data_IF_225435991228
#
_entry.id   IF_225435991228
#
_cell.length_a   1.000
_cell.length_b   1.000
_cell.length_c   1.000
_cell.angle_alpha   90.00
_cell.angle_beta   90.00
_cell.angle_gamma   90.00
#
_symmetry.space_group_name_H-M   'P 1'
#
loop_
_entity.id
_entity.type
_entity.pdbx_description
1 polymer ?
#
# COMPACT_ATOMS: atom_id res chain seq x y z
N UNK A 1 16.75 13.90 1.05
CA UNK A 1 15.67 14.97 1.91
C UNK A 1 14.55 14.30 2.26
N UNK A 2 14.06 13.49 1.74
CA UNK A 2 12.74 12.88 2.23
C UNK A 2 12.93 12.08 3.59
N UNK A 3 14.03 10.82 2.94
CA UNK A 3 14.30 9.70 4.02
C UNK A 3 15.06 10.43 5.35
N UNK A 4 15.35 11.84 5.08
CA UNK A 4 16.35 12.30 6.40
C UNK A 4 15.07 13.33 7.28
N UNK A 5 14.02 13.26 6.74
CA UNK A 5 13.17 13.95 7.49
C UNK A 5 12.12 13.14 7.23
N UNK A 6 11.46 11.89 8.00
CA UNK A 6 9.96 11.13 7.63
C UNK A 6 9.08 12.07 8.43
N UNK A 7 7.91 11.83 8.13
CA UNK A 7 6.76 12.21 8.34
C UNK A 7 5.61 11.28 8.31
N UNK A 8 4.56 10.68 9.29
CA UNK A 8 4.20 9.75 9.55
C UNK A 8 2.57 10.23 9.02
N UNK A 9 1.72 9.06 8.82
CA UNK A 9 0.30 8.96 8.55
C UNK A 9 -0.61 10.72 8.50
N UNK A 10 -0.84 11.33 7.44
CA UNK A 10 -1.68 12.60 7.51
C UNK A 10 -0.58 13.85 8.30
N UNK A 11 0.59 13.47 8.40
CA UNK A 11 1.34 14.16 8.92
C UNK A 11 2.89 14.94 8.55
N UNK A 12 2.76 14.25 7.03
CA UNK A 12 3.55 14.97 5.45
C UNK A 12 2.92 16.19 5.14
N UNK A 13 3.47 16.76 6.06
CA UNK A 13 3.67 18.42 5.71
C UNK A 13 4.78 18.87 5.00
N UNK A 14 5.90 18.69 5.44
CA UNK A 14 6.87 18.98 4.82
C UNK A 14 7.28 17.95 3.53
N UNK A 15 6.59 16.63 3.84
CA UNK A 15 6.94 16.43 2.56
C UNK A 15 6.48 16.35 1.01
N UNK A 16 4.79 16.83 1.64
CA UNK A 16 4.11 17.20 0.43
C UNK A 16 4.23 18.64 0.00
N UNK A 17 5.04 19.88 0.98
CA UNK A 17 5.11 21.09 0.66
C UNK A 17 6.63 20.64 -0.56
N UNK A 18 7.01 20.19 -0.26
CA UNK A 18 8.68 19.68 -1.17
C UNK A 18 8.10 19.02 -2.27
N UNK A 19 7.15 18.10 -2.29
CA UNK A 19 6.87 17.85 -4.07
C UNK A 19 6.14 18.74 -4.68
N UNK A 20 5.42 19.35 -3.90
CA UNK A 20 5.01 20.34 -4.77
C UNK A 20 5.57 21.60 -5.01
N UNK A 21 6.54 22.15 -4.30
CA UNK A 21 7.94 22.95 -4.84
C UNK A 21 8.51 22.15 -5.89
N UNK A 22 8.93 21.13 -5.79
CA UNK A 22 9.46 20.27 -7.25
C UNK A 22 8.67 20.60 -8.45
N UNK A 23 7.52 20.04 -8.39
CA UNK A 23 6.21 20.11 -9.13
C UNK A 23 6.23 21.44 -9.89
N UNK A 24 5.83 22.33 -9.38
CA UNK A 24 6.05 23.74 -9.23
C UNK A 24 6.93 24.20 -10.02
N UNK A 25 8.38 23.96 -9.85
CA UNK A 25 9.41 23.73 -10.42
C UNK A 25 10.01 23.79 -11.95
N UNK A 26 9.38 22.79 -11.66
CA UNK A 26 9.07 21.82 -13.34
C UNK A 26 7.69 22.32 -14.36
N UNK A 27 6.96 23.41 -13.65
CA UNK A 27 5.99 23.93 -14.47
C UNK A 27 4.60 22.80 -14.61
N UNK A 28 4.46 22.25 -13.78
CA UNK A 28 3.43 21.29 -13.55
C UNK A 28 2.35 22.11 -12.55
N UNK A 29 1.13 21.76 -13.40
CA UNK A 29 0.14 22.48 -12.40
C UNK A 29 -0.18 21.47 -11.04
N UNK A 30 -0.06 22.20 -9.69
CA UNK A 30 -0.11 21.68 -8.38
C UNK A 30 -1.55 21.79 -7.88
N UNK A 31 -1.90 20.73 -6.82
CA UNK A 31 -2.81 21.02 -5.80
C UNK A 31 -2.63 19.93 -4.62
N UNK A 32 -3.17 20.90 -3.54
CA UNK A 32 -2.82 20.30 -2.30
C UNK A 32 -3.58 20.60 -1.79
N UNK A 33 -2.87 19.55 -0.68
CA UNK A 33 -4.15 19.27 0.52
C UNK A 33 -5.49 18.37 0.26
N UNK A 34 -5.18 17.44 -0.69
CA UNK A 34 -6.16 16.13 -1.25
C UNK A 34 -5.99 15.58 -0.24
N UNK A 35 -7.40 14.72 0.50
CA UNK A 35 -7.20 13.92 1.48
C UNK A 35 -6.18 13.99 2.56
N UNK A 36 -6.75 15.57 3.01
CA UNK A 36 -5.57 15.77 4.31
C UNK A 36 -3.89 16.77 3.57
N UNK A 37 -3.13 15.51 3.49
CA UNK A 37 -1.54 16.11 3.13
C UNK A 37 -1.10 15.96 1.70
N UNK A 38 -2.04 15.29 0.78
CA UNK A 38 -1.71 14.72 -0.57
C UNK A 38 -1.94 15.38 -1.65
N UNK A 39 -0.84 15.38 -2.25
CA UNK A 39 -0.83 16.41 -3.37
C UNK A 39 -0.84 15.62 -4.61
N UNK A 40 -1.64 16.07 -6.13
CA UNK A 40 -1.81 15.84 -7.16
C UNK A 40 -1.34 16.69 -7.90
N UNK A 41 -0.21 16.25 -9.03
CA UNK A 41 0.33 17.11 -10.05
C UNK A 41 -0.75 16.77 -11.27
N UNK A 42 -1.09 17.75 -12.38
CA UNK A 42 -0.94 17.66 -13.69
C UNK A 42 -0.88 17.94 -14.93
N UNK A 43 -0.54 16.96 -15.94
CA UNK A 43 0.31 17.56 -16.98
C UNK A 43 -0.27 17.37 -18.06
N UNK A 44 -0.77 18.25 -19.21
CA UNK A 44 -1.37 18.03 -20.07
C UNK A 44 -0.45 18.03 -21.28
N UNK A 45 -0.61 16.59 -22.27
CA UNK A 45 -0.16 16.63 -23.47
C UNK A 45 -0.06 17.64 -24.35
N UNK A 46 0.60 17.90 -25.50
CA UNK A 46 0.44 18.85 -26.15
C UNK A 46 0.06 18.87 -27.66
N UNK A 47 -0.54 17.31 -27.66
CA UNK A 47 -1.09 16.61 -29.16
C UNK A 47 -2.06 16.23 -29.10
N UNK A 48 -3.22 17.43 -28.30
CA UNK A 48 -4.72 17.52 -28.42
C UNK A 48 -5.08 16.25 -27.33
N UNK A 49 -6.63 16.22 -27.39
CA UNK A 49 -7.42 15.04 -26.85
C UNK A 49 -6.94 13.57 -26.70
N UNK A 50 -7.25 13.13 -25.71
CA UNK A 50 -6.93 11.65 -25.41
C UNK A 50 -7.36 11.01 -24.05
N UNK A 51 -6.80 9.88 -23.63
CA UNK A 51 -7.19 9.49 -22.00
C UNK A 51 -6.03 10.10 -21.31
N UNK A 52 -6.79 9.83 -19.92
CA UNK A 52 -6.20 10.20 -18.37
C UNK A 52 -5.58 9.39 -17.88
N UNK A 53 -4.29 9.27 -17.88
CA UNK A 53 -3.68 8.15 -17.10
C UNK A 53 -3.19 8.87 -16.01
N UNK A 54 -3.08 7.92 -14.32
CA UNK A 54 -3.10 8.38 -13.27
C UNK A 54 -1.47 7.55 -12.90
N UNK A 55 -0.67 8.33 -12.07
CA UNK A 55 0.22 7.23 -11.49
C UNK A 55 0.16 7.88 -10.13
N UNK A 56 0.41 6.61 -9.47
CA UNK A 56 0.85 7.19 -7.32
C UNK A 56 1.88 6.61 -7.12
N UNK A 57 2.35 7.79 -6.30
CA UNK A 57 3.36 7.54 -5.33
C UNK A 57 2.37 7.61 -3.92
N UNK A 58 2.89 6.83 -2.73
CA UNK A 58 3.34 6.89 -1.29
C UNK A 58 4.05 7.91 -0.81
N UNK A 59 3.65 8.60 0.42
CA UNK A 59 4.67 9.58 0.60
C UNK A 59 4.69 9.29 2.10
N UNK A 60 4.33 8.75 3.00
CA UNK A 60 4.14 8.47 4.99
C UNK A 60 5.44 7.43 4.81
N UNK A 61 5.80 7.67 6.15
CA UNK A 61 6.73 6.82 6.71
C UNK A 61 6.76 6.30 7.96
N UNK A 62 7.17 5.25 8.62
CA UNK A 62 6.70 4.33 9.88
C UNK A 62 7.16 4.93 11.28
N UNK A 63 6.10 4.75 12.28
CA UNK A 63 6.48 4.91 13.65
C UNK A 63 7.65 4.02 13.96
N UNK A 64 8.81 4.00 14.04
CA UNK A 64 10.01 3.08 14.25
C UNK A 64 10.97 3.70 14.53
N UNK A 65 12.47 3.04 15.03
CA UNK A 65 13.27 3.60 14.95
C UNK A 65 14.62 2.75 13.88
N UNK A 66 14.75 3.95 13.31
CA UNK A 66 16.09 3.57 12.17
C UNK A 66 17.73 3.02 12.57
N UNK A 67 17.82 1.71 12.66
CA UNK A 67 19.00 1.04 13.05
C UNK A 67 20.33 1.54 11.87
N UNK A 68 19.99 1.23 10.55
CA UNK A 68 20.48 1.31 9.69
C UNK A 68 21.58 2.86 9.50
N UNK A 69 22.84 3.04 8.93
CA UNK A 69 23.74 4.13 9.38
C UNK A 69 23.92 4.86 7.79
N UNK A 70 23.17 5.20 6.54
CA UNK A 70 23.17 5.78 5.55
C UNK A 70 23.39 7.68 6.22
N UNK A 71 24.03 8.07 4.95
CA UNK A 71 24.25 9.51 5.51
C UNK A 71 23.69 9.80 5.46
N UNK A 72 22.50 9.80 5.06
CA UNK A 72 20.94 10.44 4.63
C UNK A 72 20.31 10.19 6.05
N UNK A 73 20.33 9.14 7.22
CA UNK A 73 19.48 8.36 8.23
C UNK A 73 18.20 9.68 8.25
N UNK A 74 17.41 9.11 8.79
CA UNK A 74 16.49 9.95 10.06
C UNK A 74 16.90 10.94 10.93
N UNK A 75 16.62 11.90 10.70
CA UNK A 75 17.15 12.92 12.04
C UNK A 75 16.02 12.59 12.98
N UNK A 76 15.27 11.97 12.97
CA UNK A 76 13.89 11.96 13.89
C UNK A 76 13.94 10.69 14.13
N UNK A 77 13.59 10.44 16.14
CA UNK A 77 13.87 9.22 16.61
C UNK A 77 12.33 9.07 16.45
N UNK A 78 12.35 7.74 16.36
CA UNK A 78 11.59 7.13 16.39
C UNK A 78 10.36 7.16 15.07
N UNK A 79 10.89 7.65 13.52
CA UNK A 79 10.20 8.22 12.56
C UNK A 79 11.41 7.72 11.28
N UNK A 80 11.17 6.60 10.89
CA UNK A 80 11.48 5.86 9.73
C UNK A 80 11.18 5.61 7.96
N UNK A 81 11.64 5.71 6.84
CA UNK A 81 10.86 5.44 6.14
C UNK A 81 11.45 4.30 5.28
N UNK A 82 11.02 2.89 6.48
CA UNK A 82 11.15 1.64 6.34
C UNK A 82 10.45 0.84 5.35
N UNK A 83 9.52 1.55 4.10
CA UNK A 83 8.79 0.83 3.68
C UNK A 83 9.25 1.33 2.38
N UNK A 84 9.88 2.24 1.56
CA UNK A 84 10.80 2.73 0.72
C UNK A 84 9.64 3.84 -0.11
N UNK A 85 8.70 4.47 0.04
CA UNK A 85 7.82 5.36 -0.05
C UNK A 85 8.47 6.79 -0.57
N UNK A 86 9.56 7.07 0.28
CA UNK A 86 11.00 8.09 -0.28
C UNK A 86 11.78 7.46 -1.74
N UNK A 87 11.55 6.55 -1.70
CA UNK A 87 11.93 5.90 -3.09
C UNK A 87 10.61 6.13 -4.71
N UNK A 88 9.63 5.74 -3.64
CA UNK A 88 8.27 5.88 -4.99
C UNK A 88 8.03 7.41 -4.84
N UNK A 89 8.17 8.24 -4.32
CA UNK A 89 8.25 9.67 -4.48
C UNK A 89 8.89 10.43 -5.53
N UNK A 90 10.10 9.35 -5.43
CA UNK A 90 11.37 10.14 -6.24
C UNK A 90 11.07 9.49 -7.62
N UNK A 91 10.87 8.35 -7.88
CA UNK A 91 10.39 7.98 -8.77
C UNK A 91 9.59 9.03 -9.37
N UNK A 92 8.73 8.76 -8.88
CA UNK A 92 7.25 9.58 -9.36
C UNK A 92 7.66 11.30 -9.59
N UNK A 93 8.10 11.72 -9.13
CA UNK A 93 9.01 12.96 -9.61
C UNK A 93 9.96 12.72 -10.21
N UNK A 94 10.79 12.18 -10.41
CA UNK A 94 11.67 11.67 -11.83
C UNK A 94 10.86 11.80 -13.28
N UNK A 95 9.68 11.04 -13.09
CA UNK A 95 8.53 11.08 -14.22
C UNK A 95 7.74 12.18 -14.75
N UNK A 96 7.61 12.92 -13.54
CA UNK A 96 7.07 14.44 -13.56
C UNK A 96 8.06 15.07 -14.17
N UNK A 97 9.11 14.89 -13.85
CA UNK A 97 9.97 16.02 -14.85
C UNK A 97 10.54 15.51 -16.24
N UNK A 98 10.11 14.34 -16.66
CA UNK A 98 10.20 13.79 -17.92
C UNK A 98 9.66 14.01 -18.54
N UNK A 99 8.09 14.18 -18.39
CA UNK A 99 7.08 14.41 -18.67
C UNK A 99 6.90 16.16 -19.12
N UNK A 100 7.07 16.78 -18.07
CA UNK A 100 7.05 18.05 -18.13
C UNK A 100 8.28 18.86 -19.20
N UNK A 101 9.57 18.11 -19.26
CA UNK A 101 10.52 18.50 -20.38
C UNK A 101 9.58 18.00 -21.88
N UNK A 102 8.88 17.12 -22.45
CA UNK A 102 8.69 16.11 -22.98
C UNK A 102 7.42 15.99 -23.39
N UNK A 103 6.32 16.75 -23.35
CA UNK A 103 4.55 17.01 -23.01
C UNK A 103 4.37 16.57 -24.53
N UNK A 104 5.18 15.74 -25.34
CA UNK A 104 4.62 15.56 -26.64
C UNK A 104 3.52 13.98 -26.74
N UNK A 105 2.33 14.53 -25.79
CA UNK A 105 1.36 12.82 -25.85
C UNK A 105 0.22 13.75 -25.87
N UNK A 106 -0.92 12.79 -25.93
CA UNK A 106 -2.36 13.00 -26.18
C UNK A 106 -2.87 12.58 -24.75
N UNK A 107 -3.95 13.53 -24.01
CA UNK A 107 -4.46 13.82 -22.95
C UNK A 107 -3.57 14.27 -22.02
N UNK A 108 -3.78 13.78 -20.87
CA UNK A 108 -3.03 14.44 -19.71
C UNK A 108 -2.82 12.70 -18.71
N UNK A 109 -1.54 13.44 -17.90
CA UNK A 109 -1.26 12.90 -16.52
C UNK A 109 -1.44 13.21 -15.45
N UNK A 110 -2.01 12.38 -15.01
CA UNK A 110 -2.60 12.63 -13.19
C UNK A 110 -1.53 12.28 -12.26
N UNK A 111 -0.50 12.72 -11.43
CA UNK A 111 0.71 12.47 -10.58
C UNK A 111 -0.10 12.52 -9.06
N UNK A 112 -0.59 11.45 -8.54
CA UNK A 112 -1.24 11.38 -7.42
C UNK A 112 0.14 10.93 -5.84
N UNK A 113 0.71 11.94 -5.10
CA UNK A 113 1.33 11.41 -3.98
C UNK A 113 0.66 11.55 -2.80
N UNK A 114 0.46 10.26 -2.10
CA UNK A 114 -0.71 9.61 -1.88
C UNK A 114 -0.04 9.84 -0.40
N UNK A 115 -0.69 10.17 1.24
CA UNK A 115 -0.30 10.14 2.03
C UNK A 115 -0.99 8.45 2.81
N UNK A 116 -0.59 8.58 3.82
CA UNK A 116 -1.30 7.51 4.69
C UNK A 116 -1.71 6.45 4.16
N UNK A 117 -0.63 5.73 4.26
CA UNK A 117 -0.47 4.27 3.13
C UNK A 117 -0.01 3.35 4.31
N UNK A 118 0.70 3.58 5.32
CA UNK A 118 1.15 2.64 6.07
C UNK A 118 0.11 2.76 7.46
N UNK A 119 -0.78 3.50 7.45
CA UNK A 119 -2.89 3.22 8.09
C UNK A 119 -3.91 2.27 7.50
N UNK A 120 -3.67 2.31 5.98
CA UNK A 120 -4.66 1.81 4.78
C UNK A 120 -5.80 2.87 4.57
N UNK A 121 -5.62 4.55 5.15
CA UNK A 121 -6.33 4.82 4.86
C UNK A 121 -6.48 6.28 3.93
N UNK A 122 -5.01 6.62 3.44
CA UNK A 122 -4.85 7.68 2.44
C UNK A 122 -5.57 7.87 1.10
N UNK A 123 -5.58 6.65 0.40
CA UNK A 123 -6.22 6.54 -0.64
C UNK A 123 -7.76 6.70 -0.68
N UNK A 124 -8.57 6.34 0.34
CA UNK A 124 -9.54 6.38 0.56
C UNK A 124 -10.02 8.32 1.11
N UNK A 125 -9.37 8.46 1.82
CA UNK A 125 -9.46 10.29 2.17
C UNK A 125 -9.29 10.66 1.15
N UNK A 126 -8.43 10.81 -0.33
CA UNK A 126 -8.57 11.24 -1.71
C UNK A 126 -9.55 11.10 -1.90
N UNK A 127 -10.30 9.66 -1.92
CA UNK A 127 -11.47 9.67 -2.88
C UNK A 127 -12.59 10.42 -2.19
N UNK A 128 -12.94 10.64 -0.93
CA UNK A 128 -14.22 11.39 -0.07
C UNK A 128 -13.50 12.61 -0.17
N UNK A 129 -12.03 13.07 -0.65
CA UNK A 129 -12.17 14.97 -1.03
C UNK A 129 -12.20 15.22 -2.21
N UNK A 130 -13.11 14.07 -3.35
CA UNK A 130 -13.25 14.82 -4.55
C UNK A 130 -11.99 14.04 -5.06
N UNK A 131 -11.26 13.24 -5.09
CA UNK A 131 -10.28 13.13 -6.02
C UNK A 131 -10.31 12.88 -7.09
N UNK A 132 -11.64 12.27 -7.76
CA UNK A 132 -12.11 11.62 -9.03
C UNK A 132 -12.57 12.49 -9.47
N UNK A 133 -13.70 13.50 -9.23
CA UNK A 133 -14.69 14.47 -9.18
C UNK A 133 -13.86 15.35 -10.50
N UNK A 134 -12.42 16.08 -8.83
CA UNK A 134 -11.69 17.01 -9.37
C UNK A 134 -10.70 16.72 -10.61
N UNK A 135 -10.61 15.52 -10.60
CA UNK A 135 -8.78 15.10 -11.37
C UNK A 135 -9.20 13.71 -11.89
N UNK A 136 -10.41 13.47 -13.02
CA UNK A 136 -10.58 12.41 -13.58
C UNK A 136 -9.72 11.33 -14.36
N UNK A 137 -9.77 10.16 -14.28
CA UNK A 137 -8.49 9.63 -14.78
C UNK A 137 -9.14 8.23 -15.67
N UNK A 138 -9.06 7.38 -16.29
CA UNK A 138 -9.63 6.72 -17.09
C UNK A 138 -8.67 5.39 -16.68
N UNK A 139 -7.36 4.85 -16.14
CA UNK A 139 -6.43 3.84 -15.72
C UNK A 139 -5.64 4.37 -14.45
N UNK A 140 -5.39 3.64 -13.51
CA UNK A 140 -4.22 4.00 -13.03
C UNK A 140 -3.18 3.39 -12.46
N UNK A 141 -1.64 3.60 -12.62
CA UNK A 141 -1.00 2.53 -12.18
C UNK A 141 0.26 3.29 -11.38
N UNK A 142 0.41 2.23 -10.39
CA UNK A 142 1.54 2.19 -9.26
C UNK A 142 2.65 1.31 -9.12
N UNK A 143 3.80 1.44 -8.46
CA UNK A 143 4.74 0.79 -8.15
C UNK A 143 4.93 0.24 -6.85
N UNK A 144 5.53 -0.79 -6.44
CA UNK A 144 6.14 -0.61 -5.24
C UNK A 144 7.53 -1.32 -5.48
N UNK A 145 8.01 -1.35 -4.52
CA UNK A 145 9.77 -1.99 -4.09
C UNK A 145 9.54 -3.59 -3.82
N UNK A 146 10.24 -4.48 -4.28
CA UNK A 146 9.74 -5.74 -3.36
C UNK A 146 11.91 -6.29 -3.26
N UNK A 147 11.99 -6.40 -1.50
CA UNK A 147 12.92 -6.76 -1.41
C UNK A 147 13.14 -8.12 -1.50
N UNK A 148 12.07 -8.78 -1.62
CA UNK A 148 12.59 -10.81 -2.46
C UNK A 148 12.59 -10.86 -3.90
N UNK A 149 12.33 -9.69 -4.75
CA UNK A 149 12.63 -9.80 -6.18
C UNK A 149 14.43 -8.87 -6.31
N UNK A 150 14.91 -9.86 -6.70
CA UNK A 150 16.41 -9.33 -7.24
C UNK A 150 16.45 -7.89 -8.04
N UNK A 151 17.29 -7.02 -7.66
CA UNK A 151 17.26 -5.93 -8.35
C UNK A 151 17.04 -6.17 -10.42
N UNK A 152 16.12 -5.05 -10.63
CA UNK A 152 15.69 -4.59 -12.23
C UNK A 152 14.96 -6.36 -12.66
N UNK A 153 14.27 -6.35 -11.61
CA UNK A 153 13.39 -7.68 -12.21
C UNK A 153 11.96 -6.80 -12.02
N UNK A 154 11.37 -6.83 -12.47
CA UNK A 154 9.78 -6.35 -12.54
C UNK A 154 9.09 -8.00 -11.86
N UNK A 155 7.70 -7.61 -11.39
CA UNK A 155 7.10 -8.53 -10.86
C UNK A 155 5.38 -8.42 -11.16
N UNK A 156 4.61 -9.25 -11.80
CA UNK A 156 3.39 -8.50 -11.92
C UNK A 156 2.39 -9.74 -12.20
N UNK A 157 1.18 -9.58 -11.60
CA UNK A 157 -0.09 -10.82 -12.18
C UNK A 157 -1.10 -9.96 -12.68
N UNK A 158 -2.09 -10.16 -13.52
CA UNK A 158 -3.72 -10.29 -13.65
C UNK A 158 -4.21 -10.99 -12.47
N UNK A 159 -5.35 -9.95 -11.85
CA UNK A 159 -6.64 -10.94 -11.19
C UNK A 159 -5.61 -10.08 -9.56
N UNK A 160 -6.03 -10.83 -8.75
CA UNK A 160 -5.67 -10.60 -7.25
C UNK A 160 -3.90 -10.89 -6.74
N UNK A 161 -3.46 -9.46 -6.54
CA UNK A 161 -2.01 -9.26 -6.50
C UNK A 161 -1.67 -9.50 -4.88
N UNK A 162 -2.17 -8.82 -4.18
CA UNK A 162 -2.40 -8.62 -2.95
C UNK A 162 -3.78 -8.55 -1.88
N UNK A 163 -3.70 -9.24 -0.51
CA UNK A 163 -4.58 -9.06 0.02
C UNK A 163 -5.61 -7.66 0.77
N UNK A 164 -6.45 -8.20 0.84
CA UNK A 164 -6.89 -6.94 1.63
C UNK A 164 -6.95 -7.01 2.95
N UNK A 165 -7.17 -5.69 3.26
CA UNK A 165 -6.51 -5.30 4.81
C UNK A 165 -7.38 -4.69 5.74
N UNK A 166 -8.05 -5.62 6.72
CA UNK A 166 -9.27 -5.31 7.45
C UNK A 166 -8.69 -5.37 9.23
N UNK A 167 -8.61 -4.59 10.08
CA UNK A 167 -8.41 -4.82 11.06
C UNK A 167 -9.80 -4.48 12.21
N UNK A 168 -9.51 -5.32 13.30
CA UNK A 168 -11.00 -5.38 14.16
C UNK A 168 -10.53 -5.22 15.55
N UNK A 169 -11.33 -4.29 16.14
CA UNK A 169 -11.38 -4.80 17.80
C UNK A 169 -12.74 -5.50 18.39
N UNK A 170 -12.30 -6.51 19.24
CA UNK A 170 -13.26 -7.48 19.27
C UNK A 170 -13.48 -7.37 21.11
N UNK A 171 -14.41 -6.57 21.71
CA UNK A 171 -14.51 -6.18 22.95
C UNK A 171 -15.73 -7.15 23.54
N UNK A 172 -15.21 -8.03 24.67
CA UNK A 172 -15.87 -9.40 25.23
C UNK A 172 -16.49 -8.71 26.56
N UNK A 173 -17.59 -8.00 27.21
CA UNK A 173 -18.12 -7.81 28.46
C UNK A 173 -18.08 -8.70 29.06
N UNK A 174 -17.92 -8.61 30.36
CA UNK A 174 -17.65 -9.56 31.51
C UNK A 174 -18.26 -9.09 32.84
N UNK A 175 -18.70 -9.78 33.81
CA UNK A 175 -19.09 -9.39 34.88
C UNK A 175 -18.31 -9.83 35.68
N UNK A 176 -17.28 -8.93 36.19
CA UNK A 176 -16.30 -9.18 36.98
C UNK A 176 -16.67 -10.17 38.65
N UNK A 177 -16.34 -10.77 39.07
CA UNK A 177 -16.14 -11.48 40.46
C UNK A 177 -15.52 -12.18 41.15
N UNK A 178 -15.19 -12.50 42.57
CA UNK A 178 -14.19 -13.39 42.59
C UNK A 178 -13.92 -15.01 42.21
N UNK A 179 -12.39 -15.16 41.78
CA UNK A 179 -12.28 -16.47 40.72
C UNK A 179 -12.37 -17.23 41.32
N UNK A 180 -12.76 -17.76 42.81
CA UNK A 180 -13.71 -18.83 43.21
C UNK A 180 -14.97 -19.03 43.47
N UNK A 181 -15.66 -17.82 42.72
CA UNK A 181 -16.83 -17.83 43.15
C UNK A 181 -17.75 -17.44 41.34
N UNK A 182 -17.33 -18.21 40.13
CA UNK A 182 -16.98 -17.88 38.77
C UNK A 182 -18.61 -17.86 38.50
N UNK A 183 -19.60 -18.91 39.00
CA UNK A 183 -20.90 -18.61 38.87
C UNK A 183 -21.73 -17.60 39.46
N UNK A 184 -21.42 -16.55 39.74
CA UNK A 184 -21.90 -14.87 40.49
C UNK A 184 -21.24 -14.03 39.33
N UNK A 185 -20.64 -14.79 38.35
CA UNK A 185 -19.92 -13.96 37.34
C UNK A 185 -20.36 -14.39 35.57
N UNK A 186 -19.36 -13.35 34.60
CA UNK A 186 -19.48 -14.18 33.65
C UNK A 186 -18.17 -13.48 33.27
N UNK A 187 -17.22 -14.91 32.85
CA UNK A 187 -15.95 -14.36 32.52
C UNK A 187 -15.38 -14.39 30.96
N UNK A 188 -14.73 -13.10 30.84
CA UNK A 188 -14.77 -12.68 29.49
C UNK A 188 -13.34 -13.58 29.18
N UNK A 189 -12.05 -13.97 29.92
CA UNK A 189 -11.46 -15.05 29.28
C UNK A 189 -12.04 -16.36 28.53
N UNK A 190 -12.52 -16.90 29.40
CA UNK A 190 -12.80 -17.86 28.98
C UNK A 190 -13.59 -17.82 27.45
N UNK A 191 -14.15 -16.95 27.54
CA UNK A 191 -15.43 -16.38 26.03
C UNK A 191 -14.63 -15.91 25.26
N UNK A 192 -13.07 -14.96 25.52
CA UNK A 192 -12.30 -14.92 24.54
C UNK A 192 -11.61 -16.02 24.00
N UNK A 193 -11.44 -16.90 24.84
CA UNK A 193 -10.68 -18.24 24.61
C UNK A 193 -10.89 -18.98 23.32
N UNK A 194 -12.27 -18.91 23.58
CA UNK A 194 -13.51 -19.82 22.78
C UNK A 194 -13.14 -18.84 21.61
N UNK A 195 -13.48 -18.01 21.68
CA UNK A 195 -14.16 -16.94 20.38
C UNK A 195 -12.32 -17.27 19.38
N UNK A 196 -11.21 -17.04 19.98
CA UNK A 196 -9.88 -17.27 19.36
C UNK A 196 -10.11 -18.28 18.94
N UNK A 197 -10.64 -19.46 19.28
CA UNK A 197 -10.28 -20.84 19.00
C UNK A 197 -11.27 -21.27 17.65
N UNK A 198 -12.58 -20.08 17.51
CA UNK A 198 -13.49 -20.49 16.86
C UNK A 198 -13.54 -20.06 15.56
N UNK A 199 -12.96 -18.82 15.41
CA UNK A 199 -12.50 -17.74 14.52
C UNK A 199 -11.55 -18.78 13.61
N UNK A 200 -10.91 -19.47 13.91
CA UNK A 200 -9.90 -20.19 12.97
C UNK A 200 -10.75 -21.66 12.09
N UNK A 201 -11.96 -21.51 12.76
CA UNK A 201 -13.16 -22.51 12.15
C UNK A 201 -13.84 -21.52 10.72
N UNK A 202 -13.74 -20.47 11.06
CA UNK A 202 -13.77 -19.80 9.51
C UNK A 202 -12.83 -20.43 8.63
N UNK A 203 -11.32 -19.94 8.10
CA UNK A 203 -10.78 -20.38 7.18
C UNK A 203 -10.44 -21.75 7.41
N UNK A 204 -11.00 -22.67 7.90
CA UNK A 204 -10.42 -24.06 8.11
C UNK A 204 -12.07 -25.06 7.51
N UNK A 205 -13.22 -24.09 7.70
CA UNK A 205 -14.60 -24.56 7.44
C UNK A 205 -15.52 -24.08 6.06
N UNK A 206 -15.05 -22.85 7.04
CA UNK A 206 -16.20 -21.85 5.76
C UNK A 206 -15.78 -21.46 4.54
N UNK A 207 -14.36 -21.00 4.27
CA UNK A 207 -13.78 -20.40 3.40
C UNK A 207 -13.69 -21.71 2.54
N UNK A 208 -13.74 -21.57 1.16
CA UNK A 208 -13.27 -22.93 0.18
C UNK A 208 -12.01 -22.98 0.21
N UNK A 209 -11.37 -23.81 0.12
CA UNK A 209 -9.92 -24.34 0.24
C UNK A 209 -8.92 -24.40 -0.85
N UNK A 210 -9.20 -23.49 -1.98
CA UNK A 210 -8.83 -22.92 -3.46
C UNK A 210 -8.82 -21.66 -2.98
N UNK A 211 -9.19 -20.75 -2.09
CA UNK A 211 -9.29 -19.34 -1.78
C UNK A 211 -8.52 -19.34 -0.32
N UNK A 212 -7.31 -18.20 -0.34
CA UNK A 212 -6.43 -17.60 0.42
C UNK A 212 -7.50 -16.85 1.97
N UNK A 213 -7.36 -17.13 2.55
CA UNK A 213 -7.99 -15.93 3.72
C UNK A 213 -7.05 -16.50 4.92
N UNK A 214 -6.65 -15.36 5.82
CA UNK A 214 -6.01 -15.26 7.05
C UNK A 214 -6.79 -14.31 7.49
N UNK A 215 -6.99 -15.24 8.94
CA UNK A 215 -7.38 -14.63 10.63
C UNK A 215 -6.65 -14.80 11.32
N UNK A 216 -5.88 -13.47 11.92
CA UNK A 216 -5.40 -13.47 13.53
C UNK A 216 -5.52 -12.51 14.78
N UNK A 217 -5.82 -13.15 15.70
CA UNK A 217 -5.69 -12.45 16.72
C UNK A 217 -4.39 -12.10 17.32
N UNK A 218 -4.11 -10.85 16.94
CA UNK A 218 -2.76 -10.36 17.21
C UNK A 218 -2.00 -9.98 18.92
N UNK A 219 -3.45 -9.66 19.82
CA UNK A 219 -3.56 -9.01 20.55
C UNK A 219 -4.95 -9.50 21.39
N UNK A 220 -4.48 -10.01 22.99
CA UNK A 220 -5.32 -10.30 23.76
C UNK A 220 -5.14 -10.02 25.22
N UNK A 221 -6.08 -8.78 25.35
CA UNK A 221 -5.69 -8.20 27.11
C UNK A 221 -7.15 -8.23 27.94
N UNK A 222 -6.72 -8.97 29.35
CA UNK A 222 -7.53 -9.51 30.16
C UNK A 222 -7.09 -9.59 31.31
N UNK A 223 -7.77 -8.90 32.50
CA UNK A 223 -7.62 -8.95 34.04
C UNK A 223 -5.92 -8.63 34.50
N UNK A 224 -6.05 -8.25 35.39
CA UNK A 224 -4.68 -7.72 36.39
C UNK A 224 -4.33 -8.42 37.57
N UNK A 225 -5.07 -9.02 38.07
CA UNK A 225 -4.59 -10.05 39.02
C UNK A 225 -5.34 -11.45 39.17
N UNK A 226 -5.09 -12.49 39.56
CA UNK A 226 -4.99 -13.51 39.35
C UNK A 226 -6.31 -14.58 40.58
N UNK A 227 -6.35 -13.87 41.29
CA UNK A 227 -7.96 -14.35 41.55
C UNK A 227 -9.29 -13.00 41.62
N UNK A 228 -9.04 -12.61 40.55
CA UNK A 228 -10.53 -11.53 39.89
C UNK A 228 -10.60 -11.98 38.28
N UNK A 229 -12.00 -12.34 38.59
CA UNK A 229 -12.85 -12.26 37.52
C UNK A 229 -12.64 -11.25 36.89
N UNK A 230 -12.12 -10.76 35.27
CA UNK A 230 -12.74 -9.12 35.10
C UNK A 230 -13.56 -8.70 34.19
N UNK A 231 -13.92 -7.37 34.22
CA UNK A 231 -15.56 -7.00 33.65
C UNK A 231 -15.09 -7.37 31.74
N UNK A 232 -13.53 -7.18 31.71
CA UNK A 232 -13.43 -7.24 29.82
C UNK A 232 -12.52 -7.60 29.58
N UNK A 233 -12.40 -8.39 28.07
CA UNK A 233 -11.70 -8.96 27.07
C UNK A 233 -11.77 -8.17 26.12
N UNK A 234 -10.38 -7.86 25.72
CA UNK A 234 -10.32 -7.30 24.33
C UNK A 234 -9.45 -7.33 23.30
N UNK A 235 -9.65 -7.97 22.45
CA UNK A 235 -8.83 -9.15 21.14
C UNK A 235 -8.73 -7.96 20.23
N UNK A 236 -7.30 -7.77 19.52
CA UNK A 236 -7.24 -7.13 18.08
C UNK A 236 -6.44 -8.08 17.27
N UNK A 237 -7.29 -7.62 16.42
CA UNK A 237 -6.95 -8.89 15.07
C UNK A 237 -7.63 -7.98 13.48
N UNK A 238 -6.99 -9.25 12.92
CA UNK A 238 -6.92 -8.57 11.43
C UNK A 238 -6.97 -9.65 10.43
N UNK A 239 -8.08 -9.49 9.04
CA UNK A 239 -8.73 -10.55 8.35
C UNK A 239 -7.78 -9.97 7.13
N UNK A 240 -7.14 -11.02 6.06
CA UNK A 240 -6.48 -11.13 5.09
C UNK A 240 -7.42 -11.65 3.96
N UNK A 241 -7.43 -11.17 2.56
CA UNK A 241 -8.15 -12.35 1.57
C UNK A 241 -7.97 -11.68 0.15
N UNK A 242 -7.90 -12.72 -0.33
CA UNK A 242 -7.28 -12.33 -1.98
C UNK A 242 -8.36 -12.18 -2.92
N UNK A 243 -9.88 -12.31 -2.56
CA UNK A 243 -11.18 -11.84 -2.94
C UNK A 243 -12.12 -11.52 -2.30
N UNK A 244 -12.99 -10.30 -2.99
CA UNK A 244 -14.14 -9.68 -2.03
C UNK A 244 -14.71 -10.58 -1.13
N UNK A 245 -15.50 -11.60 -1.90
CA UNK A 245 -16.09 -12.46 -1.92
C UNK A 245 -15.89 -13.28 -0.11
N UNK A 246 -14.46 -13.67 -0.45
CA UNK A 246 -13.92 -14.35 0.45
C UNK A 246 -13.56 -13.53 2.35
N UNK A 247 -13.64 -12.11 1.50
CA UNK A 247 -13.32 -11.10 2.68
C UNK A 247 -14.51 -10.93 3.03
N UNK A 248 -15.57 -10.61 2.52
CA UNK A 248 -16.92 -10.66 3.11
C UNK A 248 -17.65 -11.66 3.61
N UNK A 249 -17.60 -12.64 3.09
CA UNK A 249 -17.67 -14.12 4.21
C UNK A 249 -16.96 -14.40 5.72
N UNK A 250 -16.09 -13.91 5.27
CA UNK A 250 -14.81 -14.06 6.62
C UNK A 250 -15.63 -13.05 7.86
N UNK A 251 -16.08 -11.81 7.25
CA UNK A 251 -15.92 -10.60 8.03
C UNK A 251 -17.69 -10.92 8.49
N UNK A 252 -19.06 -11.20 7.92
CA UNK A 252 -19.70 -12.13 8.35
C UNK A 252 -19.71 -12.92 9.60
N UNK A 253 -18.85 -14.31 8.84
CA UNK A 253 -18.57 -14.96 9.96
C UNK A 253 -17.89 -14.92 10.97
N UNK A 254 -17.34 -13.67 11.65
CA UNK A 254 -16.48 -13.54 12.50
C UNK A 254 -17.89 -12.88 13.34
N UNK A 255 -18.60 -11.86 12.56
CA UNK A 255 -20.00 -11.65 13.61
C UNK A 255 -20.79 -12.63 13.86
N UNK A 256 -21.50 -13.80 12.64
CA UNK A 256 -21.74 -14.49 13.44
C UNK A 256 -21.50 -15.48 14.91
N UNK A 257 -20.22 -16.06 14.91
CA UNK A 257 -19.43 -16.62 16.04
C UNK A 257 -19.70 -15.64 17.37
N UNK A 258 -19.34 -14.94 17.25
CA UNK A 258 -19.28 -13.48 18.13
C UNK A 258 -20.93 -13.29 18.46
N UNK A 259 -22.05 -13.55 17.77
CA UNK A 259 -23.06 -13.51 18.16
C UNK A 259 -23.74 -14.83 18.64
N UNK A 260 -23.05 -15.56 18.45
CA UNK A 260 -23.30 -17.46 18.98
C UNK A 260 -22.98 -17.01 20.28
N UNK A 261 -21.83 -16.78 20.37
CA UNK A 261 -21.26 -16.45 21.93
C UNK A 261 -21.79 -15.60 22.92
N UNK A 262 -22.28 -14.62 22.48
CA UNK A 262 -23.29 -13.77 23.39
C UNK A 262 -24.52 -14.49 23.76
N UNK A 263 -25.24 -15.13 23.10
CA UNK A 263 -26.05 -15.77 23.47
C UNK A 263 -26.16 -17.12 24.07
N UNK A 264 -24.81 -17.45 23.82
CA UNK A 264 -24.11 -19.08 25.05
C UNK A 264 -24.23 -18.26 26.32
N UNK A 265 -23.29 -17.21 26.28
CA UNK A 265 -22.59 -17.12 27.45
C UNK A 265 -23.78 -15.25 27.79
N UNK A 266 -24.54 -15.15 27.79
CA UNK A 266 -25.74 -13.85 28.32
C UNK A 266 -25.05 -12.63 28.30
N UNK A 267 -23.99 -12.61 27.53
CA UNK A 267 -22.88 -11.31 27.72
C UNK A 267 -23.47 -10.68 26.56
N UNK A 268 -22.28 -9.34 26.37
CA UNK A 268 -22.49 -8.59 25.37
C UNK A 268 -20.87 -8.35 24.53
N UNK A 269 -20.48 -8.65 23.20
CA UNK A 269 -19.75 -8.81 22.42
C UNK A 269 -19.42 -8.04 21.06
N UNK A 270 -18.97 -6.67 21.48
CA UNK A 270 -18.62 -5.67 20.49
C UNK A 270 -17.70 -5.90 19.58
N UNK A 271 -17.48 -5.68 18.38
CA UNK A 271 -16.93 -5.47 17.16
C UNK A 271 -16.67 -4.02 16.51
N UNK A 272 -15.64 -3.95 16.45
CA UNK A 272 -15.44 -2.30 15.92
C UNK A 272 -13.75 -2.73 14.40
N UNK A 273 -14.58 -2.35 13.50
CA UNK A 273 -13.53 -1.99 12.45
C UNK A 273 -13.21 -0.53 12.15
N UNK A 274 -11.75 -0.60 12.79
CA UNK A 274 -11.41 0.18 12.38
C UNK A 274 -10.16 0.86 10.96
N UNK A 275 -9.82 0.15 10.35
CA UNK A 275 -9.06 0.51 8.99
C UNK A 275 -9.44 -1.02 8.18
N UNK A 276 -9.73 -0.43 6.43
CA UNK A 276 -9.51 -1.52 5.91
C UNK A 276 -9.83 -0.46 4.25
N UNK A 277 -9.08 -1.69 3.72
CA UNK A 277 -8.99 -1.82 2.65
C UNK A 277 -9.40 -2.94 1.94
N UNK A 278 -9.91 -2.91 0.49
CA UNK A 278 -10.18 -4.34 -0.58
C UNK A 278 -8.49 -4.65 -1.03
N UNK A 279 -8.58 -6.19 -1.60
CA UNK A 279 -7.59 -6.44 -2.48
C UNK A 279 -7.22 -6.04 -3.66
N UNK A 280 -5.66 -6.42 -4.01
CA UNK A 280 -5.69 -5.34 -5.29
C UNK A 280 -5.69 -6.17 -5.94
N UNK A 281 -6.77 -5.62 -6.73
CA UNK A 281 -7.37 -6.60 -8.10
C UNK A 281 -6.53 -5.68 -9.43
N UNK A 282 -5.59 -6.58 -9.95
CA UNK A 282 -5.22 -6.06 -11.33
C UNK A 282 -5.82 -5.80 -12.87
N UNK A 283 -5.85 -5.37 -13.48
CA UNK A 283 -6.83 -5.33 -14.69
C UNK A 283 -5.84 -6.01 -15.92
N UNK A 284 -6.75 -6.62 -16.45
CA UNK A 284 -6.12 -7.47 -17.67
C UNK A 284 -5.57 -6.86 -18.62
N UNK A 285 -6.12 -5.39 -19.04
CA UNK A 285 -5.66 -4.66 -19.82
C UNK A 285 -4.19 -3.87 -19.57
N UNK A 286 -4.66 -3.06 -18.17
CA UNK A 286 -3.20 -2.40 -17.87
C UNK A 286 -2.00 -3.47 -17.51
N UNK A 287 -2.34 -4.63 -16.80
CA UNK A 287 -1.51 -5.82 -16.87
C UNK A 287 -0.89 -5.88 -17.90
N UNK A 288 -0.92 -6.20 -19.11
CA UNK A 288 -0.66 -6.42 -20.50
C UNK A 288 0.12 -5.48 -20.77
N UNK A 289 -0.05 -4.02 -20.68
CA UNK A 289 0.74 -2.85 -20.88
C UNK A 289 2.24 -2.73 -19.79
N UNK A 290 2.10 -3.01 -18.91
CA UNK A 290 2.85 -2.86 -17.95
C UNK A 290 3.93 -4.40 -18.39
N UNK A 291 3.66 -5.17 -18.41
CA UNK A 291 4.27 -6.65 -19.05
C UNK A 291 5.06 -5.69 -20.69
N UNK A 292 4.58 -5.63 -21.31
CA UNK A 292 5.17 -4.92 -22.76
C UNK A 292 6.05 -4.09 -22.39
N UNK A 293 5.74 -2.90 -21.63
CA UNK A 293 6.81 -1.93 -20.42
C UNK A 293 7.73 -2.45 -20.42
N UNK A 294 7.51 -3.37 -19.26
CA UNK A 294 8.77 -4.36 -18.72
C UNK A 294 9.75 -4.68 -19.86
N UNK A 295 9.25 -5.70 -20.30
CA UNK A 295 10.24 -5.92 -21.47
C UNK A 295 10.52 -5.39 -22.55
N UNK A 296 10.41 -4.20 -22.77
CA UNK A 296 10.73 -2.96 -22.85
C UNK A 296 12.20 -2.24 -22.12
N UNK A 297 12.22 -2.05 -21.32
CA UNK A 297 13.22 -1.41 -20.05
C UNK A 297 13.99 -2.32 -19.79
N UNK A 298 13.57 -3.54 -19.32
CA UNK A 298 14.29 -4.53 -18.40
C UNK A 298 14.47 -5.48 -19.25
N UNK A 299 14.21 -5.85 -20.37
CA UNK A 299 14.53 -7.14 -21.05
C UNK A 299 13.26 -8.34 -20.83
N UNK A 300 12.81 -9.44 -21.29
CA UNK A 300 11.77 -10.06 -21.02
C UNK A 300 12.36 -11.24 -19.96
N UNK A 301 13.25 -11.28 -19.83
CA UNK A 301 14.24 -12.55 -19.03
C UNK A 301 14.23 -11.91 -17.70
N UNK A 302 13.79 -10.46 -17.12
CA UNK A 302 13.87 -10.14 -16.15
C UNK A 302 12.33 -9.57 -15.52
N UNK A 303 11.17 -10.13 -16.59
CA UNK A 303 9.84 -9.57 -15.90
C UNK A 303 9.23 -11.09 -15.76
N UNK A 304 9.00 -10.98 -14.57
CA UNK A 304 8.17 -12.37 -13.80
C UNK A 304 6.45 -12.18 -13.80
N UNK A 305 5.95 -12.62 -15.40
CA UNK A 305 4.09 -12.32 -15.61
C UNK A 305 3.41 -12.77 -14.73
N UNK A 306 3.55 -13.18 -13.80
CA UNK A 306 2.63 -14.16 -13.16
C UNK A 306 3.23 -14.77 -11.63
N UNK A 307 3.77 -13.23 -10.40
CA UNK A 307 4.19 -13.59 -9.17
C UNK A 307 3.52 -14.15 -8.25
N UNK A 308 3.75 -14.80 -7.41
CA UNK A 308 2.70 -15.40 -6.02
C UNK A 308 2.23 -14.55 -5.39
N UNK A 309 0.65 -14.28 -5.30
CA UNK A 309 0.09 -13.05 -4.38
C UNK A 309 0.65 -13.54 -3.43
N UNK A 310 0.32 -11.80 -2.89
CA UNK A 310 1.27 -12.05 -1.09
C UNK A 310 0.05 -11.24 -0.24
N UNK A 311 0.08 -11.87 0.63
CA UNK A 311 -0.86 -11.83 2.06
C UNK A 311 -0.61 -10.31 2.74
N UNK A 312 0.29 -9.61 2.13
CA UNK A 312 0.41 -7.97 2.44
C UNK A 312 -1.08 -7.08 1.39
N UNK A 313 -1.01 -5.98 2.54
CA UNK A 313 -2.12 -5.32 1.49
C UNK A 313 -1.29 -3.63 1.14
N UNK A 314 -1.99 -2.77 0.40
CA UNK A 314 -1.56 -1.67 -0.06
C UNK A 314 -3.01 -0.90 -0.62
N UNK A 315 -3.35 0.37 -0.04
CA UNK A 315 -4.47 0.90 -0.05
C UNK A 315 -4.49 1.17 -1.34
N UNK A 316 -3.79 1.31 -2.49
CA UNK A 316 -3.86 1.75 -3.73
C UNK A 316 -4.88 0.71 -4.23
N UNK A 317 -5.24 -0.24 -3.70
CA UNK A 317 -6.49 -1.06 -4.09
C UNK A 317 -7.83 -0.16 -4.03
N UNK A 318 -7.86 0.91 -2.84
CA UNK A 318 -9.28 1.54 -3.58
C UNK A 318 -9.40 2.61 -4.72
N UNK A 319 -7.90 2.97 -5.27
CA UNK A 319 -8.15 3.36 -6.55
C UNK A 319 -8.12 2.18 -7.66
N UNK A 320 -7.68 1.32 -7.58
CA UNK A 320 -7.61 -0.12 -8.49
C UNK A 320 -9.35 -0.56 -8.28
N UNK A 321 -10.56 -0.48 -7.18
CA UNK A 321 -11.77 -0.73 -7.11
C UNK A 321 -12.53 0.39 -8.01
N UNK A 322 -11.86 1.66 -7.81
CA UNK A 322 -12.66 2.77 -8.99
C UNK A 322 -12.25 2.41 -10.04
N UNK A 323 -11.27 2.70 -10.16
CA UNK A 323 -10.21 2.27 -11.54
C UNK A 323 -9.80 1.67 -11.94
N UNK A 324 -9.85 0.75 -13.51
CA UNK A 324 -8.98 -0.22 -13.45
C UNK A 324 -7.87 0.25 -13.72
N UNK A 325 -6.56 -0.17 -13.50
CA UNK A 325 -5.27 -0.27 -13.48
C UNK A 325 -4.17 -1.58 -13.44
N UNK A 326 -3.18 -1.52 -12.90
CA UNK A 326 -1.99 -1.95 -12.27
C UNK A 326 -1.09 -1.25 -11.31
N UNK A 327 -0.78 -1.92 -10.22
CA UNK A 327 0.10 -2.43 -9.19
C UNK A 327 1.02 -3.21 -9.72
N UNK A 328 2.42 -2.74 -9.84
CA UNK A 328 3.33 -3.77 -10.32
C UNK A 328 4.68 -3.56 -9.11
N UNK A 329 5.85 -4.76 -8.98
CA UNK A 329 6.36 -5.09 -8.11
C UNK A 329 7.94 -4.40 -8.67
N UNK A 330 8.79 -3.91 -8.13
CA UNK A 330 10.29 -3.02 -8.54
C UNK A 330 11.20 -3.94 -7.93
N UNK A 331 11.40 -5.15 -8.47
CA UNK A 331 12.90 -5.45 -7.24
C UNK A 331 13.90 -4.75 -6.93
N UNK A 332 14.41 -4.43 -5.84
CA UNK A 332 15.32 -3.69 -5.15
C UNK A 332 16.40 -4.66 -4.81
N UNK A 333 15.86 -6.26 -4.04
CA UNK A 333 16.64 -6.79 -3.27
C UNK A 333 16.93 -6.00 -1.60
N UNK A 334 17.92 -7.00 -0.63
CA UNK A 334 18.06 -5.65 0.52
C UNK A 334 17.27 -6.63 1.89
N UNK A 335 16.87 -5.99 2.69
CA UNK A 335 16.48 -6.32 3.52
C UNK A 335 14.90 -6.05 3.27
N UNK A 336 14.34 -6.70 4.04
CA UNK A 336 12.60 -6.55 3.94
C UNK A 336 11.95 -5.25 4.31
N UNK A 337 11.03 -4.53 4.05
CA UNK A 337 10.37 -3.26 4.26
C UNK A 337 9.86 -3.72 5.79
N UNK A 338 10.05 -2.85 6.64
CA UNK A 338 9.37 -2.44 7.90
C UNK A 338 10.55 -3.25 8.90
N UNK A 339 11.87 -3.52 8.45
CA UNK A 339 12.89 -3.97 8.90
C UNK A 339 13.97 -2.75 9.12
N UNK A 340 14.47 -3.04 10.73
CA UNK A 340 14.93 -1.19 10.91
C UNK A 340 16.26 -0.82 10.52
N UNK A 341 16.52 -1.76 9.66
CA UNK A 341 17.85 -1.60 8.69
C UNK A 341 17.60 -1.69 7.29
N UNK A 342 16.15 -1.23 6.95
CA UNK A 342 15.72 -1.33 5.55
C UNK A 342 16.46 -0.10 5.02
N UNK A 343 16.27 -0.24 3.81
CA UNK A 343 17.34 1.26 2.86
C UNK A 343 16.45 0.97 1.50
N UNK A 344 16.05 1.39 0.67
CA UNK A 344 15.77 1.62 -0.51
C UNK A 344 16.90 2.05 -1.58
N UNK A 345 17.26 0.86 -2.40
CA UNK A 345 17.85 0.86 -3.26
C UNK A 345 17.89 2.07 -4.46
N UNK A 346 18.65 3.22 -4.16
CA UNK A 346 18.13 3.98 -5.13
C UNK A 346 18.59 3.65 -6.96
N UNK A 347 19.73 2.55 -7.06
CA UNK A 347 20.00 1.95 -8.23
C UNK A 347 18.89 1.61 -9.03
N UNK A 348 17.64 1.38 -8.80
CA UNK A 348 16.44 1.06 -9.52
C UNK A 348 15.31 1.70 -9.61
N UNK A 349 15.38 3.17 -9.13
CA UNK A 349 15.02 4.38 -9.30
C UNK A 349 14.86 4.80 -10.66
N UNK A 350 15.93 4.57 -11.46
CA UNK A 350 15.65 4.86 -13.11
C UNK A 350 14.69 3.91 -13.78
N UNK A 351 14.69 2.92 -13.07
CA UNK A 351 13.88 1.51 -13.95
C UNK A 351 12.75 1.90 -13.38
N UNK A 352 12.21 2.28 -12.70
CA UNK A 352 10.86 2.88 -11.72
C UNK A 352 10.13 3.85 -12.74
N UNK A 353 11.50 4.94 -13.19
CA UNK A 353 11.12 6.50 -13.96
C UNK A 353 10.60 5.90 -15.38
N UNK A 354 11.54 4.84 -15.91
CA UNK A 354 11.38 3.91 -17.28
C UNK A 354 10.49 3.61 -17.26
N UNK A 355 10.01 2.62 -16.32
CA UNK A 355 8.53 1.87 -16.55
C UNK A 355 7.46 3.00 -16.69
N UNK A 356 7.19 3.87 -15.76
CA UNK A 356 6.15 4.54 -15.78
C UNK A 356 6.26 5.24 -17.44
N UNK A 357 7.15 5.95 -17.49
CA UNK A 357 7.84 6.46 -18.75
C UNK A 357 7.09 5.69 -20.20
N UNK A 358 7.43 4.11 -20.10
CA UNK A 358 6.91 3.39 -21.39
C UNK A 358 5.41 2.70 -21.42
N UNK A 359 4.60 3.07 -19.79
CA UNK A 359 3.78 2.65 -19.31
C UNK A 359 2.77 3.73 -20.44
N UNK A 360 3.17 4.98 -19.74
CA UNK A 360 2.46 6.15 -20.60
C UNK A 360 2.95 6.14 -22.03
N UNK A 361 4.17 6.13 -22.49
CA UNK A 361 4.62 5.77 -23.98
C UNK A 361 3.69 4.58 -24.87
N UNK A 362 3.06 3.78 -24.10
CA UNK A 362 2.16 2.82 -24.67
C UNK A 362 0.69 3.64 -24.39
N UNK A 363 0.03 4.00 -23.61
CA UNK A 363 -1.12 4.87 -23.44
C UNK A 363 -1.48 5.94 -23.80
N UNK A 364 -0.82 6.72 -23.74
CA UNK A 364 -0.70 8.07 -24.68
C UNK A 364 -0.24 8.35 -26.13
N UNK A 365 0.83 7.60 -26.31
CA UNK A 365 1.09 8.10 -27.72
C UNK A 365 2.65 8.79 -27.61
N UNK A 366 3.32 8.97 -25.69
CA UNK A 366 4.56 9.79 -25.74
C UNK A 366 5.77 9.40 -26.94
N UNK A 367 5.72 10.73 -27.98
CA UNK A 367 6.76 11.13 -28.87
C UNK A 367 8.01 11.06 -28.13
N UNK A 368 9.07 10.08 -28.22
CA UNK A 368 10.49 10.35 -27.61
C UNK A 368 11.46 10.92 -28.41
N UNK A 369 12.05 11.84 -28.49
CA UNK A 369 12.94 12.04 -29.17
C UNK A 369 14.22 10.97 -29.12
N UNK A 370 15.08 10.53 -29.75
CA UNK A 370 15.68 9.26 -30.15
C UNK A 370 17.34 9.77 -29.20
N UNK A 371 16.86 10.88 -28.89
CA UNK A 371 18.61 11.33 -28.26
C UNK A 371 19.04 11.23 -26.73
N UNK A 372 18.14 10.94 -26.02
CA UNK A 372 18.14 11.20 -24.67
C UNK A 372 18.23 9.54 -23.99
N UNK A 373 17.89 8.48 -24.13
CA UNK A 373 17.08 7.45 -23.79
C UNK A 373 18.71 6.69 -24.28
N UNK A 374 19.63 6.91 -24.99
CA UNK A 374 20.72 5.62 -25.24
C UNK A 374 21.76 6.40 -24.64
N UNK A 375 22.04 7.55 -24.04
CA UNK A 375 23.70 8.70 -23.67
C UNK A 375 23.62 8.14 -22.36
N UNK A 376 22.00 8.54 -21.31
CA UNK A 376 21.94 8.54 -19.97
C UNK A 376 22.66 7.05 -18.86
N UNK A 377 22.34 6.05 -20.00
CA UNK A 377 22.68 4.72 -19.45
C UNK A 377 24.34 4.82 -20.23
N UNK A 378 24.39 4.96 -21.18
CA UNK A 378 26.10 4.65 -21.75
C UNK A 378 26.65 5.44 -20.87
N UNK A 379 26.42 6.59 -20.55
CA UNK A 379 27.71 7.14 -19.34
C UNK A 379 27.47 6.90 -18.04
N UNK A 380 26.72 6.27 -17.63
CA UNK A 380 26.56 5.87 -15.96
C UNK A 380 27.13 4.41 -16.07
N UNK A 381 27.72 3.68 -17.46
CA UNK A 381 28.17 2.35 -17.17
C UNK A 381 29.58 2.68 -17.59
N UNK A 382 30.22 3.71 -17.94
CA UNK A 382 31.24 4.14 -18.45
C UNK A 382 32.15 4.87 -17.05
N UNK A 383 31.90 5.35 -16.26
CA UNK A 383 32.44 5.76 -14.80
C UNK A 383 32.45 4.76 -14.11
N UNK A 384 32.03 3.51 -14.24
CA UNK A 384 32.17 2.49 -12.66
C UNK A 384 33.39 2.02 -13.09
N UNK A 385 34.41 2.52 -14.07
CA UNK A 385 35.56 1.33 -14.61
C UNK A 385 36.66 2.02 -14.33
N UNK A 386 36.73 3.51 -13.59
CA UNK A 386 38.02 3.49 -13.25
C UNK A 386 38.18 4.32 -11.76
N UNK A 387 38.52 3.37 -11.10
CA UNK A 387 39.33 3.49 -9.57
C UNK A 387 39.44 1.96 -9.21
#
# INVERSE_FOLDING_TARGET
MIHSKPEIAFREHGTAEFVAALLRSFDVEVHTGIGQTGVVGVIHGRLGDGPTIALRADMDALPMNEQGRPVYRSVFEGVFHGCGHDGHVSILLGTARYLAANPLFRGKVVLIFQPAEEIVRGSQAMLDDGLLERFPFDEIYSLHNDPMLPPHKIGVRAGAQQASSDFFTIRVKGVGTHAGMPHLGVDPITIGATLVSSLQTIVSRSVNPLESVVITIARFHAGDAPNVIPHEAVLDGTVRALSAASRELAIERIQDICRGLELANRTQIDIEYSNSTPPIINSDGPVKCVISAAHEVVGKHNVIESIAPLMAGDDVANFLEARPGCHFLLGQGGRMCHHPEYDFNDDVAPIGVAMFVAVLRSRLGVEVEDQVAAESVAEGARETTGF
#
